data_IF_630346229249
#
_entry.id   IF_630346229249
#
_cell.length_a   1.000
_cell.length_b   1.000
_cell.length_c   1.000
_cell.angle_alpha   90.00
_cell.angle_beta   90.00
_cell.angle_gamma   90.00
#
_symmetry.space_group_name_H-M   'P 1'
#
loop_
_entity.id
_entity.type
_entity.pdbx_description
1 polymer ?
#
# COMPACT_ATOMS: atom_id res chain seq x y z
N UNK A 1 99.60 12.65 -14.45
CA UNK A 1 98.53 12.51 -15.41
C UNK A 1 97.76 11.30 -15.27
N UNK A 2 96.25 11.52 -14.38
CA UNK A 2 95.06 11.34 -14.64
C UNK A 2 94.86 10.36 -15.54
N UNK A 3 93.54 8.95 -14.77
CA UNK A 3 92.22 9.99 -14.41
C UNK A 3 91.68 8.92 -13.58
N UNK A 4 90.59 9.78 -13.30
CA UNK A 4 89.86 9.36 -12.14
C UNK A 4 88.56 8.99 -13.07
N UNK A 5 88.05 7.62 -13.26
CA UNK A 5 86.63 7.67 -14.52
C UNK A 5 85.40 7.66 -13.09
N UNK A 6 85.16 9.39 -13.70
CA UNK A 6 83.44 8.76 -12.97
C UNK A 6 82.83 8.06 -14.44
N UNK A 7 81.85 6.94 -13.99
CA UNK A 7 80.57 7.01 -14.79
C UNK A 7 79.56 6.65 -14.73
N UNK A 8 78.41 7.18 -14.87
CA UNK A 8 76.86 7.54 -14.04
C UNK A 8 76.07 6.43 -14.80
N UNK A 9 75.53 6.20 -13.43
CA UNK A 9 74.12 5.09 -13.67
C UNK A 9 73.44 5.13 -12.65
N UNK A 10 72.13 6.08 -12.91
CA UNK A 10 71.41 5.75 -11.99
C UNK A 10 70.18 6.86 -12.68
N UNK A 11 69.12 6.72 -13.93
CA UNK A 11 67.86 7.24 -14.00
C UNK A 11 66.65 6.18 -13.62
N UNK A 12 67.36 5.47 -14.06
CA UNK A 12 65.78 4.68 -14.43
C UNK A 12 65.15 3.98 -12.60
N UNK A 13 65.34 3.58 -11.68
CA UNK A 13 65.44 3.25 -10.73
C UNK A 13 64.20 4.12 -10.19
N UNK A 14 64.59 5.32 -10.62
CA UNK A 14 63.52 6.06 -9.63
C UNK A 14 62.05 6.18 -10.62
N UNK A 15 62.15 6.16 -11.65
CA UNK A 15 59.92 6.44 -12.49
C UNK A 15 59.44 5.38 -11.93
N UNK A 16 60.16 3.98 -11.57
CA UNK A 16 59.24 2.65 -11.53
C UNK A 16 59.05 2.86 -9.80
N UNK A 17 59.34 3.50 -8.87
CA UNK A 17 59.00 3.69 -7.66
C UNK A 17 57.71 3.96 -7.75
N UNK A 18 57.65 5.70 -8.08
CA UNK A 18 56.45 6.62 -8.42
C UNK A 18 55.14 5.87 -8.97
N UNK A 19 55.35 4.80 -10.05
CA UNK A 19 53.97 4.02 -10.37
C UNK A 19 53.69 2.92 -9.61
N UNK A 20 54.46 2.71 -8.89
CA UNK A 20 53.61 1.78 -7.87
C UNK A 20 53.11 2.06 -6.83
N UNK A 21 53.32 3.60 -6.43
CA UNK A 21 52.88 4.17 -4.97
C UNK A 21 51.13 4.59 -5.35
N UNK A 22 51.20 5.25 -6.33
CA UNK A 22 50.12 5.71 -7.31
C UNK A 22 48.76 4.53 -7.33
N UNK A 23 49.15 3.50 -7.73
CA UNK A 23 47.92 2.06 -8.35
C UNK A 23 47.52 1.65 -6.63
N UNK A 24 48.30 1.51 -6.04
CA UNK A 24 48.21 1.06 -4.22
C UNK A 24 47.24 3.02 -3.36
N UNK A 25 47.26 3.31 -3.73
CA UNK A 25 46.71 4.48 -3.57
C UNK A 25 45.32 5.00 -4.06
N UNK A 26 45.39 4.51 -5.40
CA UNK A 26 43.99 4.31 -5.94
C UNK A 26 43.03 3.27 -5.87
N UNK A 27 43.54 2.39 -5.80
CA UNK A 27 43.08 1.25 -5.23
C UNK A 27 41.89 1.12 -3.63
N UNK A 28 42.99 1.62 -2.53
CA UNK A 28 42.56 2.41 -1.51
C UNK A 28 41.48 3.17 -1.68
N UNK A 29 41.08 4.48 -2.77
CA UNK A 29 40.32 5.21 -2.62
C UNK A 29 38.89 4.51 -3.70
N UNK A 30 38.65 3.57 -4.63
CA UNK A 30 38.11 2.94 -4.95
C UNK A 30 36.99 2.12 -4.00
N UNK A 31 37.85 1.13 -3.09
CA UNK A 31 37.31 0.78 -2.20
C UNK A 31 36.58 0.88 -0.79
N UNK A 32 36.55 2.76 -0.94
CA UNK A 32 36.25 3.20 0.12
C UNK A 32 35.11 4.11 -0.23
N UNK A 33 34.85 4.64 -1.78
CA UNK A 33 33.56 4.72 -2.85
C UNK A 33 32.93 3.73 -2.29
N UNK A 34 32.94 2.39 -2.70
CA UNK A 34 32.45 1.66 -2.90
C UNK A 34 31.48 1.08 -1.52
N UNK A 35 32.11 0.99 -0.40
CA UNK A 35 32.02 0.78 0.95
C UNK A 35 31.08 1.26 1.55
N UNK A 36 31.15 2.83 0.64
CA UNK A 36 29.97 3.84 1.39
C UNK A 36 29.09 3.30 1.12
N UNK A 37 28.30 3.41 -0.21
CA UNK A 37 27.08 3.01 -1.14
C UNK A 37 26.23 1.31 -0.90
N UNK A 38 27.34 0.54 -0.51
CA UNK A 38 26.95 -0.79 -0.21
C UNK A 38 26.62 -0.64 1.34
N UNK A 39 27.15 0.43 2.23
CA UNK A 39 26.52 0.41 3.43
C UNK A 39 25.39 0.80 3.51
N UNK A 40 25.21 1.75 2.48
CA UNK A 40 24.05 2.88 2.32
C UNK A 40 22.48 1.86 2.42
N UNK A 41 22.93 1.38 0.81
CA UNK A 41 21.83 0.26 0.79
C UNK A 41 21.70 -0.86 1.40
N UNK A 42 22.92 -1.65 2.27
CA UNK A 42 22.55 -2.73 3.10
C UNK A 42 21.82 -1.86 4.20
N UNK A 43 21.87 -0.47 4.80
CA UNK A 43 21.01 -0.51 5.81
C UNK A 43 19.45 0.27 4.99
N UNK A 44 19.49 0.84 4.07
CA UNK A 44 18.09 0.73 3.25
C UNK A 44 17.68 -0.13 3.39
N UNK A 45 18.06 -1.64 2.51
CA UNK A 45 17.18 -3.19 2.54
C UNK A 45 17.30 -3.72 4.40
N UNK A 46 17.81 -3.11 5.27
CA UNK A 46 17.46 -3.82 6.39
C UNK A 46 16.37 -2.73 6.86
N UNK A 47 16.49 -1.72 6.84
CA UNK A 47 15.24 -0.84 7.14
C UNK A 47 13.75 -1.43 6.42
N UNK A 48 14.27 -1.33 5.17
CA UNK A 48 12.95 -2.19 4.20
C UNK A 48 12.05 -3.57 4.77
N UNK A 49 13.45 -4.45 5.20
CA UNK A 49 12.99 -5.56 5.33
C UNK A 49 12.65 -5.19 6.41
N UNK A 50 13.04 -5.15 7.32
CA UNK A 50 12.75 -5.19 8.95
C UNK A 50 11.58 -4.37 9.62
N UNK A 51 10.59 -3.46 8.44
CA UNK A 51 9.60 -3.02 8.14
C UNK A 51 8.49 -3.78 7.71
N UNK A 52 8.87 -4.43 6.26
CA UNK A 52 8.44 -5.49 5.28
C UNK A 52 7.37 -6.94 6.52
N UNK A 53 8.61 -7.39 6.95
CA UNK A 53 8.41 -8.31 8.18
C UNK A 53 7.10 -8.04 9.33
N UNK A 54 7.13 -7.15 9.71
CA UNK A 54 5.81 -6.67 10.87
C UNK A 54 4.69 -6.75 9.81
N UNK A 55 4.15 -6.08 8.63
CA UNK A 55 3.67 -5.41 8.05
C UNK A 55 2.97 -6.94 7.28
N UNK A 56 3.89 -7.76 6.85
CA UNK A 56 3.42 -9.35 6.20
C UNK A 56 2.90 -10.03 7.39
N UNK A 57 3.39 -9.69 8.68
CA UNK A 57 2.60 -10.68 9.50
C UNK A 57 1.61 -10.50 9.97
N UNK A 58 1.14 -8.81 9.88
CA UNK A 58 0.41 -8.15 10.52
C UNK A 58 -1.15 -8.59 9.55
N UNK A 59 -0.53 -8.06 7.63
CA UNK A 59 -1.35 -8.93 6.87
C UNK A 59 -1.91 -10.59 6.92
N UNK A 60 -1.72 -11.59 6.92
CA UNK A 60 -1.31 -12.79 7.72
C UNK A 60 -2.21 -12.99 8.28
N UNK A 61 -2.30 -12.20 9.59
CA UNK A 61 -3.36 -12.58 10.48
C UNK A 61 -4.52 -11.64 10.13
N UNK A 62 -4.42 -10.72 9.42
CA UNK A 62 -5.87 -9.79 9.34
C UNK A 62 -6.42 -10.84 8.20
N UNK A 63 -5.85 -11.52 6.70
CA UNK A 63 -6.10 -12.50 6.44
C UNK A 63 -6.83 -13.74 7.12
N UNK A 64 -6.34 -14.39 8.12
CA UNK A 64 -7.02 -15.34 8.68
C UNK A 64 -8.01 -15.21 9.72
N UNK A 65 -8.00 -13.75 10.49
CA UNK A 65 -9.30 -13.41 10.85
C UNK A 65 -10.71 -12.64 9.75
N UNK A 66 -9.85 -12.38 8.63
CA UNK A 66 -10.98 -12.02 7.55
C UNK A 66 -11.49 -13.73 7.29
N UNK A 67 -10.93 -14.66 6.89
CA UNK A 67 -10.71 -15.62 6.73
C UNK A 67 -12.44 -16.44 7.85
N UNK A 68 -11.51 -16.57 8.69
CA UNK A 68 -12.72 -17.32 10.15
C UNK A 68 -13.96 -16.72 10.33
N UNK A 69 -14.00 -14.60 10.07
CA UNK A 69 -15.60 -14.06 10.02
C UNK A 69 -15.91 -14.36 8.62
N UNK A 70 -15.56 -14.27 7.49
CA UNK A 70 -16.35 -14.80 6.21
C UNK A 70 -17.06 -15.95 6.48
N UNK A 71 -16.63 -17.42 7.23
CA UNK A 71 -16.97 -18.42 7.22
C UNK A 71 -17.82 -18.23 8.53
N UNK A 72 -18.04 -17.71 9.48
CA UNK A 72 -18.72 -17.64 10.32
C UNK A 72 -19.98 -16.69 10.36
N UNK A 73 -19.63 -15.66 9.32
CA UNK A 73 -20.47 -14.58 9.34
C UNK A 73 -21.93 -15.57 8.21
N UNK A 74 -21.61 -16.26 7.21
CA UNK A 74 -21.86 -16.92 5.98
C UNK A 74 -22.59 -16.18 5.10
N UNK A 75 -21.81 -15.03 4.63
CA UNK A 75 -22.50 -14.04 3.58
C UNK A 75 -23.16 -15.00 2.66
N UNK A 76 -24.15 -15.63 2.41
CA UNK A 76 -24.64 -16.40 1.62
C UNK A 76 -25.99 -15.25 0.81
N UNK A 77 -25.80 -15.06 -0.34
CA UNK A 77 -26.88 -14.37 -0.90
C UNK A 77 -28.07 -14.84 -0.37
N UNK A 78 -29.16 -13.85 -0.18
CA UNK A 78 -30.12 -14.30 0.86
C UNK A 78 -30.57 -14.76 -0.20
N UNK A 79 -31.93 -15.69 0.47
CA UNK A 79 -33.21 -16.57 -0.26
C UNK A 79 -34.22 -16.16 -0.57
N UNK A 80 -34.81 -16.48 -2.33
CA UNK A 80 -35.71 -16.12 -2.52
C UNK A 80 -37.24 -15.03 -1.84
N UNK A 81 -37.44 -16.35 -0.57
CA UNK A 81 -37.95 -15.70 0.39
C UNK A 81 -37.69 -14.61 1.02
N UNK A 82 -36.61 -14.03 1.47
CA UNK A 82 -35.97 -13.19 2.15
C UNK A 82 -36.11 -11.86 1.25
N UNK A 83 -36.23 -11.87 -0.36
CA UNK A 83 -36.73 -10.97 -1.04
C UNK A 83 -38.16 -10.47 -1.05
N UNK A 84 -39.01 -11.89 -0.66
CA UNK A 84 -40.15 -11.25 -0.65
C UNK A 84 -40.77 -9.91 0.54
N UNK A 85 -40.01 -10.93 1.54
CA UNK A 85 -40.20 -10.17 2.57
C UNK A 85 -39.61 -8.37 2.56
N UNK A 86 -38.19 -8.47 2.14
CA UNK A 86 -38.27 -7.01 2.19
C UNK A 86 -38.76 -5.98 1.32
N UNK A 87 -39.39 -6.31 -0.09
CA UNK A 87 -40.11 -6.29 -1.12
C UNK A 87 -41.06 -5.65 -0.30
N UNK A 88 -42.31 -6.32 0.63
CA UNK A 88 -43.41 -5.79 1.53
C UNK A 88 -42.69 -4.80 2.66
N UNK A 89 -41.24 -4.32 3.05
CA UNK A 89 -40.83 -3.98 4.06
C UNK A 89 -40.67 -2.17 3.15
N UNK A 90 -40.13 -2.83 2.16
CA UNK A 90 -39.62 -1.35 1.18
C UNK A 90 -40.89 -1.08 0.72
N UNK A 91 -42.33 -1.51 0.02
CA UNK A 91 -43.45 -1.16 -0.05
C UNK A 91 -44.28 0.00 0.88
N UNK A 92 -44.09 -0.66 2.16
CA UNK A 92 -44.60 -0.19 3.62
C UNK A 92 -43.84 1.09 3.46
N UNK A 93 -42.33 1.39 3.74
CA UNK A 93 -42.25 2.50 3.94
C UNK A 93 -42.03 3.17 2.87
N UNK A 94 -42.03 3.03 1.90
CA UNK A 94 -42.42 4.13 0.46
C UNK A 94 -43.83 4.57 0.48
N UNK A 95 -45.00 3.77 1.34
CA UNK A 95 -46.48 4.36 1.19
C UNK A 95 -46.27 5.30 2.29
N UNK A 96 -45.47 4.86 3.56
CA UNK A 96 -45.17 6.00 4.50
C UNK A 96 -44.27 7.39 4.16
N UNK A 97 -43.73 6.72 3.15
CA UNK A 97 -42.96 8.68 2.79
C UNK A 97 -43.27 9.26 1.40
N UNK A 98 -45.05 8.76 1.06
CA UNK A 98 -45.55 9.02 0.09
C UNK A 98 -46.60 10.04 0.71
N UNK A 99 -46.01 11.62 0.26
CA UNK A 99 -46.79 13.06 -0.20
C UNK A 99 -47.89 12.93 0.86
N UNK A 100 -48.96 12.13 1.02
CA UNK A 100 -49.82 12.24 1.62
C UNK A 100 -49.86 12.40 3.42
N UNK A 101 -48.36 11.87 4.02
CA UNK A 101 -48.04 11.83 5.41
C UNK A 101 -47.08 13.43 5.74
N UNK A 102 -46.51 13.56 4.63
CA UNK A 102 -45.97 14.72 4.47
C UNK A 102 -46.06 16.06 5.34
N UNK A 103 -47.70 16.11 4.99
CA UNK A 103 -48.82 17.40 5.77
C UNK A 103 -48.49 16.83 7.55
N UNK A 104 -48.03 15.63 8.36
CA UNK A 104 -47.75 15.79 9.38
C UNK A 104 -45.53 15.80 9.18
N UNK A 105 -45.18 16.25 8.89
CA UNK A 105 -43.85 17.01 8.99
C UNK A 105 -43.18 16.79 10.65
N UNK A 106 -44.23 17.36 11.47
CA UNK A 106 -44.04 16.36 12.93
C UNK A 106 -43.43 15.34 13.21
N UNK A 107 -44.50 14.04 12.61
CA UNK A 107 -43.37 13.08 12.74
C UNK A 107 -42.08 12.29 12.12
N UNK A 108 -41.57 12.93 11.13
CA UNK A 108 -40.69 12.85 10.49
C UNK A 108 -39.32 13.51 11.84
N UNK A 109 -39.50 14.64 12.24
CA UNK A 109 -38.50 15.14 13.03
C UNK A 109 -38.60 14.26 14.70
N UNK A 110 -39.63 13.83 14.88
CA UNK A 110 -39.51 12.60 16.05
C UNK A 110 -38.75 11.75 15.81
N UNK A 111 -38.00 11.59 14.75
CA UNK A 111 -37.36 10.02 14.38
C UNK A 111 -36.11 10.14 15.13
N UNK A 112 -35.72 9.56 16.03
CA UNK A 112 -34.55 9.81 17.17
C UNK A 112 -33.27 9.81 16.24
N UNK A 113 -32.65 10.61 16.31
CA UNK A 113 -31.22 10.83 15.11
C UNK A 113 -30.27 9.75 15.47
N UNK A 114 -30.17 8.87 16.18
CA UNK A 114 -30.06 7.72 16.26
C UNK A 114 -30.01 6.51 14.94
N UNK A 115 -31.14 6.70 15.00
CA UNK A 115 -32.06 6.04 13.87
C UNK A 115 -31.63 6.47 12.18
N UNK A 116 -31.88 7.51 12.40
CA UNK A 116 -31.15 8.19 10.92
C UNK A 116 -29.68 8.11 10.95
N UNK A 117 -28.92 8.03 12.05
CA UNK A 117 -27.75 7.87 11.41
C UNK A 117 -26.89 6.78 11.21
N UNK A 118 -28.24 5.62 12.05
CA UNK A 118 -27.85 3.79 11.61
C UNK A 118 -28.46 4.03 10.04
N UNK A 119 -29.65 4.62 9.97
CA UNK A 119 -30.13 4.56 8.25
C UNK A 119 -29.20 5.25 7.47
N UNK A 120 -28.73 6.14 7.47
CA UNK A 120 -27.79 6.91 6.48
C UNK A 120 -26.41 6.22 6.53
N UNK A 121 -26.19 5.62 7.62
CA UNK A 121 -24.33 4.38 7.30
C UNK A 121 -25.22 3.39 6.80
N UNK A 122 -26.18 2.82 7.08
CA UNK A 122 -26.77 1.83 5.90
C UNK A 122 -27.23 1.86 4.11
N UNK A 123 -27.49 3.39 4.12
CA UNK A 123 -27.61 4.10 3.03
C UNK A 123 -25.93 4.07 2.20
N UNK A 124 -25.47 4.54 2.96
CA UNK A 124 -24.17 4.50 2.64
C UNK A 124 -22.99 3.09 2.00
N UNK A 125 -23.38 2.18 3.05
CA UNK A 125 -22.91 0.60 2.75
C UNK A 125 -23.33 0.48 1.57
N UNK A 126 -24.65 0.79 1.43
CA UNK A 126 -25.30 -0.14 0.01
C UNK A 126 -24.66 0.93 -1.03
N UNK A 127 -25.24 2.33 -1.14
CA UNK A 127 -24.24 3.16 -2.18
C UNK A 127 -23.09 2.41 -2.49
N UNK A 128 -21.81 2.52 -2.06
CA UNK A 128 -20.40 1.44 -1.79
C UNK A 128 -20.26 0.22 -2.59
N UNK A 129 -21.61 -0.39 -1.94
CA UNK A 129 -21.60 -1.55 -2.98
C UNK A 129 -21.98 -1.39 -3.94
N UNK A 130 -23.00 -0.76 -4.44
CA UNK A 130 -23.23 -0.70 -6.17
C UNK A 130 -22.19 -0.05 -6.78
N UNK A 131 -21.20 0.92 -5.92
CA UNK A 131 -20.09 1.58 -6.95
C UNK A 131 -18.86 0.33 -7.28
N UNK A 132 -19.10 -0.39 -6.08
CA UNK A 132 -17.87 -1.72 -6.07
C UNK A 132 -18.29 -2.53 -6.93
N UNK A 133 -19.30 -2.79 -7.62
CA UNK A 133 -20.22 -3.69 -8.42
C UNK A 133 -20.15 -3.29 -10.06
N UNK A 134 -20.15 -1.91 -9.70
CA UNK A 134 -19.82 -0.70 -10.89
C UNK A 134 -18.49 -1.04 -11.45
N UNK A 135 -17.35 -1.29 -10.84
CA UNK A 135 -15.99 -1.32 -10.80
C UNK A 135 -16.04 -2.71 -10.78
N UNK A 136 -16.25 -3.40 -10.70
CA UNK A 136 -16.25 -4.80 -10.82
C UNK A 136 -16.44 -5.50 -12.21
N UNK A 137 -18.31 -4.74 -12.75
CA UNK A 137 -18.66 -4.81 -13.89
C UNK A 137 -17.98 -4.77 -15.02
N UNK A 138 -17.11 -3.13 -15.34
CA UNK A 138 -16.50 -2.72 -16.12
C UNK A 138 -15.36 -3.18 -16.22
N UNK A 139 -14.76 -4.09 -15.34
CA UNK A 139 -13.30 -4.29 -14.69
C UNK A 139 -11.95 -3.14 -15.11
N UNK A 140 -12.49 -2.23 -14.29
CA UNK A 140 -11.50 -0.98 -14.57
C UNK A 140 -11.90 -0.42 -13.33
N UNK A 141 -10.79 0.25 -12.53
CA UNK A 141 -10.98 0.74 -10.94
C UNK A 141 -11.24 2.76 -11.12
N UNK A 142 -10.85 2.92 -12.25
CA UNK A 142 -11.28 4.06 -12.88
C UNK A 142 -11.43 4.66 -14.42
N UNK A 143 -12.44 5.50 -14.38
CA UNK A 143 -12.64 5.85 -15.71
C UNK A 143 -13.38 4.28 -16.81
N UNK A 144 -13.91 4.86 -17.86
CA UNK A 144 -14.27 3.72 -18.88
C UNK A 144 -13.21 3.88 -19.58
N UNK A 145 -13.29 2.27 -20.12
CA UNK A 145 -11.77 2.32 -21.45
C UNK A 145 -12.73 2.52 -22.55
N UNK A 146 -12.32 3.85 -22.99
CA UNK A 146 -12.77 4.76 -24.25
C UNK A 146 -12.37 3.56 -25.53
#
# INVERSE_FOLDING_TARGET
>A
MSARVFNKAAPVARAYIRYASTESAAQKASTSTSQGLTKTLCGLYKTATGILEPVLYYSEVAFHVFKQTFYRQSFSLPTKADFAVVETQLFKALEFVKIQNLKNVKSLKDVSTEKWKSGAIKAFELSSLFVIGEAVGRGNLIGYKD
#
